data_IF_214698339504
#
_entry.id   IF_214698339504
#
_cell.length_a   1.000
_cell.length_b   1.000
_cell.length_c   1.000
_cell.angle_alpha   90.00
_cell.angle_beta   90.00
_cell.angle_gamma   90.00
#
_symmetry.space_group_name_H-M   'P 1'
#
loop_
_entity.id
_entity.type
_entity.pdbx_description
1 polymer ?
#
# COMPACT_ATOMS: atom_id res chain seq x y z
N UNK A 1 54.51 -42.30 -57.31
CA UNK A 1 54.85 -40.76 -56.96
C UNK A 1 53.38 -40.13 -56.87
N UNK A 2 52.89 -39.36 -55.94
CA UNK A 2 51.69 -38.13 -56.15
C UNK A 2 51.58 -38.28 -54.35
N UNK A 3 51.78 -36.84 -53.84
CA UNK A 3 51.43 -36.46 -52.68
C UNK A 3 50.17 -35.85 -52.38
N UNK A 4 50.24 -35.35 -51.15
CA UNK A 4 49.34 -34.57 -50.42
C UNK A 4 47.91 -34.63 -49.38
N UNK A 5 48.02 -34.49 -48.02
CA UNK A 5 47.71 -33.58 -47.58
C UNK A 5 47.71 -33.87 -46.12
N UNK A 6 48.31 -32.95 -44.88
CA UNK A 6 48.34 -32.83 -43.90
C UNK A 6 47.08 -32.78 -42.92
N UNK A 7 45.94 -33.67 -42.59
CA UNK A 7 45.05 -33.56 -41.98
C UNK A 7 44.90 -32.12 -41.11
N UNK A 8 44.48 -31.08 -40.82
CA UNK A 8 44.32 -30.29 -39.50
C UNK A 8 43.37 -30.64 -38.67
N UNK A 9 43.27 -31.04 -37.51
CA UNK A 9 42.68 -31.05 -36.30
C UNK A 9 42.87 -29.74 -35.73
N UNK A 10 41.49 -29.50 -35.66
CA UNK A 10 41.42 -28.50 -34.62
C UNK A 10 40.01 -29.08 -33.78
N UNK A 11 40.23 -30.02 -32.86
CA UNK A 11 39.24 -30.17 -31.89
C UNK A 11 39.71 -29.33 -30.72
N UNK A 12 39.82 -28.11 -30.64
CA UNK A 12 39.65 -26.85 -29.37
C UNK A 12 38.30 -26.55 -29.48
N UNK A 13 37.69 -27.59 -28.48
CA UNK A 13 36.04 -26.67 -28.19
C UNK A 13 36.16 -25.72 -26.98
N UNK A 14 36.14 -25.02 -27.64
CA UNK A 14 35.45 -23.47 -26.89
C UNK A 14 34.17 -23.61 -26.46
N UNK A 15 34.57 -23.76 -25.40
CA UNK A 15 33.33 -23.68 -24.13
C UNK A 15 32.42 -22.61 -24.46
N UNK A 16 31.58 -21.92 -25.46
CA UNK A 16 30.94 -21.49 -25.73
C UNK A 16 29.80 -21.45 -24.54
N UNK A 17 29.77 -21.00 -24.06
CA UNK A 17 28.71 -20.59 -22.23
C UNK A 17 27.27 -19.45 -22.95
N UNK A 18 26.46 -20.26 -23.74
CA UNK A 18 25.18 -19.13 -24.22
C UNK A 18 24.47 -19.10 -23.29
N UNK A 19 24.85 -17.21 -22.86
CA UNK A 19 24.27 -16.98 -21.89
C UNK A 19 22.60 -16.47 -22.28
N UNK A 20 21.96 -17.19 -23.14
CA UNK A 20 20.66 -16.66 -23.84
C UNK A 20 19.62 -18.90 -23.65
N UNK A 21 18.75 -18.65 -22.26
CA UNK A 21 18.08 -19.51 -22.76
C UNK A 21 17.14 -19.59 -23.81
N UNK A 22 16.98 -20.56 -24.43
CA UNK A 22 16.06 -20.35 -25.93
C UNK A 22 15.00 -21.00 -24.83
N UNK A 23 14.02 -19.27 -25.04
CA UNK A 23 13.14 -19.31 -24.69
C UNK A 23 11.85 -20.03 -25.03
N UNK A 24 11.31 -21.65 -25.32
CA UNK A 24 10.30 -21.76 -26.21
C UNK A 24 8.96 -21.03 -25.50
N UNK A 25 8.65 -19.80 -25.82
CA UNK A 25 7.89 -19.20 -25.20
C UNK A 25 7.22 -18.89 -26.36
N UNK A 26 5.69 -18.94 -26.59
CA UNK A 26 5.21 -18.47 -27.65
C UNK A 26 5.07 -16.68 -27.84
N UNK A 27 5.25 -16.24 -28.75
CA UNK A 27 5.88 -14.30 -28.29
C UNK A 27 4.01 -13.65 -28.41
N UNK A 28 4.24 -13.63 -27.04
CA UNK A 28 2.99 -12.80 -26.45
C UNK A 28 3.48 -11.39 -27.11
N UNK A 29 3.24 -10.50 -28.02
CA UNK A 29 4.63 -9.63 -28.34
C UNK A 29 4.42 -8.20 -27.67
N UNK A 30 4.12 -8.49 -26.18
CA UNK A 30 4.29 -7.21 -25.65
C UNK A 30 4.80 -7.79 -24.15
N UNK A 31 6.54 -7.45 -23.63
CA UNK A 31 6.40 -7.25 -22.09
C UNK A 31 5.25 -7.18 -21.02
N UNK A 32 5.01 -8.14 -20.50
CA UNK A 32 3.90 -8.28 -19.06
C UNK A 32 3.38 -6.63 -19.10
N UNK A 33 4.63 -5.85 -18.68
CA UNK A 33 4.67 -4.69 -18.31
C UNK A 33 4.33 -3.24 -19.13
N UNK A 34 4.38 -3.54 -20.18
CA UNK A 34 3.99 -2.91 -21.60
C UNK A 34 2.20 -2.71 -21.62
N UNK A 35 1.87 -3.71 -21.28
CA UNK A 35 0.29 -4.28 -20.97
C UNK A 35 -0.13 -3.58 -20.22
N UNK A 36 0.22 -3.28 -18.91
CA UNK A 36 -0.09 -2.34 -18.11
C UNK A 36 -0.14 -0.97 -18.07
N UNK A 37 1.13 -0.48 -18.75
CA UNK A 37 1.40 0.79 -18.72
C UNK A 37 0.48 1.54 -19.86
N UNK A 38 -0.09 1.25 -20.88
CA UNK A 38 -1.51 1.81 -21.63
C UNK A 38 -2.61 1.64 -20.92
N UNK A 39 -2.72 1.28 -19.43
CA UNK A 39 -4.20 1.14 -18.92
C UNK A 39 -4.11 2.22 -17.44
N UNK A 40 -2.89 2.89 -17.75
CA UNK A 40 -3.02 3.72 -16.38
C UNK A 40 -2.85 5.17 -17.21
N UNK A 41 -3.72 6.99 -17.44
CA UNK A 41 -3.53 7.12 -18.12
C UNK A 41 -3.29 8.15 -17.00
N UNK A 42 -2.46 7.92 -15.77
CA UNK A 42 -2.24 8.81 -15.23
C UNK A 42 -0.98 8.17 -14.42
N UNK A 43 -0.30 9.52 -13.54
CA UNK A 43 0.63 8.84 -12.53
C UNK A 43 0.29 7.93 -11.47
N UNK A 44 1.17 6.80 -10.81
CA UNK A 44 1.02 6.18 -10.14
C UNK A 44 1.26 6.65 -9.10
N UNK A 45 1.24 6.71 -7.73
CA UNK A 45 1.38 7.54 -6.83
C UNK A 45 2.18 6.85 -5.38
N UNK A 46 1.00 5.82 -5.12
CA UNK A 46 1.24 4.24 -4.53
C UNK A 46 0.33 3.43 -4.92
N UNK A 47 0.91 1.75 -4.10
CA UNK A 47 0.09 1.08 -4.39
C UNK A 47 0.24 0.08 -3.10
N UNK A 48 -0.76 -0.69 -3.02
CA UNK A 48 -1.09 -1.97 -1.77
C UNK A 48 -1.32 -3.16 -2.30
N UNK A 49 -0.82 -4.16 -1.74
CA UNK A 49 -1.16 -5.62 -1.70
C UNK A 49 -2.62 -5.65 -1.15
N UNK A 50 -3.19 -5.74 -1.90
CA UNK A 50 -4.67 -6.66 -1.35
C UNK A 50 -5.13 -7.92 -1.56
N UNK A 51 -4.60 -8.72 -0.51
CA UNK A 51 -4.78 -10.43 -1.05
C UNK A 51 -3.45 -10.24 -2.62
N UNK A 52 -3.84 -11.09 -3.47
CA UNK A 52 -3.28 -11.30 -4.47
C UNK A 52 -3.66 -10.23 -5.35
N UNK A 53 -4.37 -9.22 -5.14
CA UNK A 53 -4.58 -8.16 -6.49
C UNK A 53 -3.46 -7.02 -5.93
N UNK A 54 -3.80 -5.91 -6.55
CA UNK A 54 -2.74 -4.37 -6.84
C UNK A 54 -3.86 -3.88 -6.69
N UNK A 55 -3.73 -2.81 -5.50
CA UNK A 55 -4.43 -1.73 -5.38
C UNK A 55 -3.14 -0.71 -5.75
N UNK A 56 -3.86 0.21 -6.68
CA UNK A 56 -2.99 1.16 -7.09
C UNK A 56 -3.92 2.84 -7.40
N UNK A 57 -3.02 3.75 -6.67
CA UNK A 57 -3.26 4.88 -6.12
C UNK A 57 -2.65 5.76 -7.24
N UNK A 58 -3.83 6.61 -8.30
CA UNK A 58 -2.93 7.55 -8.90
C UNK A 58 -3.41 8.98 -8.78
N UNK A 59 -3.27 10.16 -9.38
CA UNK A 59 -3.27 11.62 -8.99
C UNK A 59 -5.02 11.38 -9.65
N UNK A 60 -5.54 10.61 -10.35
CA UNK A 60 -7.07 10.56 -10.75
C UNK A 60 -7.71 9.43 -9.88
N UNK A 61 -7.14 8.71 -9.40
CA UNK A 61 -8.69 7.68 -8.84
C UNK A 61 -7.52 6.68 -8.05
N UNK A 62 -8.19 5.77 -7.65
CA UNK A 62 -7.85 4.68 -7.16
C UNK A 62 -8.19 3.21 -7.77
N UNK A 63 -7.32 2.43 -8.49
CA UNK A 63 -7.51 1.21 -9.39
C UNK A 63 -7.31 -0.32 -8.83
N UNK A 64 -8.04 -1.26 -9.05
CA UNK A 64 -7.76 -2.82 -8.65
C UNK A 64 -7.01 -2.87 -9.71
N UNK A 65 -5.79 -4.00 -9.81
CA UNK A 65 -5.09 -4.33 -11.01
C UNK A 65 -5.26 -5.93 -10.07
N UNK A 66 -6.30 -6.58 -11.08
CA UNK A 66 -6.44 -8.07 -10.85
C UNK A 66 -5.33 -9.07 -11.15
N UNK A 67 -4.56 -9.64 -10.42
CA UNK A 67 -3.08 -10.62 -10.90
C UNK A 67 -3.53 -11.90 -10.36
N UNK A 68 -5.21 -12.28 -10.05
CA UNK A 68 -5.48 -13.45 -9.94
C UNK A 68 -5.30 -13.94 -11.50
N UNK A 69 -5.78 -13.75 -12.44
CA UNK A 69 -5.52 -13.90 -13.96
C UNK A 69 -5.43 -13.11 -15.24
N UNK A 70 -6.25 -12.45 -15.67
CA UNK A 70 -6.49 -11.87 -16.85
C UNK A 70 -5.66 -11.06 -16.98
N UNK A 71 -5.09 -10.21 -15.73
CA UNK A 71 -4.90 -8.84 -15.87
C UNK A 71 -5.50 -7.52 -16.64
N UNK A 72 -7.02 -7.86 -15.29
CA UNK A 72 -7.87 -6.73 -15.54
C UNK A 72 -7.38 -5.63 -14.66
N UNK A 73 -8.05 -4.54 -14.84
CA UNK A 73 -7.84 -3.43 -14.47
C UNK A 73 -9.15 -3.16 -13.93
N UNK A 74 -9.48 -3.08 -13.11
CA UNK A 74 -11.00 -2.23 -12.32
C UNK A 74 -10.74 -1.22 -11.87
N UNK A 75 -11.24 0.18 -12.12
CA UNK A 75 -11.65 2.07 -11.66
C UNK A 75 -12.67 1.62 -10.51
N UNK A 76 -12.12 1.88 -8.96
CA UNK A 76 -12.66 1.77 -7.80
C UNK A 76 -13.21 2.99 -7.10
N UNK A 77 -12.49 3.88 -7.21
CA UNK A 77 -12.74 5.28 -6.84
C UNK A 77 -12.09 6.25 -8.17
N UNK A 78 -12.80 7.32 -8.84
CA UNK A 78 -12.66 8.61 -9.43
C UNK A 78 -12.38 9.81 -9.27
N UNK A 79 -11.91 10.60 -10.01
CA UNK A 79 -11.96 12.12 -9.85
C UNK A 79 -10.68 12.44 -8.18
N UNK A 80 -10.38 11.86 -7.58
CA UNK A 80 -9.37 11.50 -5.85
C UNK A 80 -8.08 11.05 -6.37
N UNK A 81 -7.16 12.10 -6.07
CA UNK A 81 -5.81 11.71 -5.87
C UNK A 81 -5.63 10.59 -4.31
N UNK A 82 -4.89 9.77 -4.97
CA UNK A 82 -4.12 8.86 -3.25
C UNK A 82 -2.75 9.03 -3.50
N UNK A 83 -2.99 9.62 -2.49
CA UNK A 83 -0.92 9.89 -2.15
C UNK A 83 -0.06 8.54 -1.36
N UNK A 84 -0.92 7.98 -0.75
CA UNK A 84 -0.24 6.89 0.69
C UNK A 84 -1.53 5.98 0.73
N UNK A 85 -1.09 4.95 0.65
CA UNK A 85 -1.94 4.32 0.81
C UNK A 85 -1.71 2.43 1.95
N UNK A 86 -2.41 1.98 3.20
CA UNK A 86 -2.20 0.63 3.78
C UNK A 86 -3.17 -0.04 3.62
N UNK A 87 -3.19 -1.17 3.35
CA UNK A 87 -4.27 -2.58 3.71
C UNK A 87 -3.83 -3.28 4.90
N UNK A 88 -5.07 -2.72 5.57
CA UNK A 88 -5.26 -3.63 6.98
C UNK A 88 -6.36 -4.90 6.79
N UNK A 89 -6.31 -6.04 6.47
CA UNK A 89 -6.77 -6.60 6.07
C UNK A 89 -7.61 -7.39 7.35
N UNK A 90 -6.98 -7.60 8.35
CA UNK A 90 -7.41 -8.21 9.60
C UNK A 90 -8.35 -7.08 9.94
N UNK A 91 -8.55 -5.69 9.54
CA UNK A 91 -9.47 -5.02 9.67
C UNK A 91 -10.75 -4.98 9.50
N UNK A 92 -10.54 -5.62 7.07
CA UNK A 92 -10.90 -5.40 6.78
C UNK A 92 -11.48 -3.50 6.22
N UNK A 93 -9.77 -3.03 6.55
CA UNK A 93 -10.09 -1.62 5.74
C UNK A 93 -9.00 -0.96 5.01
N UNK A 94 -8.98 -0.06 3.93
CA UNK A 94 -8.14 0.45 3.72
C UNK A 94 -7.38 2.06 4.15
N UNK A 95 -6.54 2.07 4.73
CA UNK A 95 -6.07 3.93 5.06
C UNK A 95 -5.48 4.32 3.88
N UNK A 96 -5.75 5.38 3.86
CA UNK A 96 -5.64 6.15 2.49
C UNK A 96 -5.03 8.09 3.19
N UNK A 97 -3.97 8.56 2.79
CA UNK A 97 -4.05 9.84 2.52
C UNK A 97 -4.70 10.40 0.97
N UNK A 98 -6.39 11.18 0.50
CA UNK A 98 -6.44 11.11 -0.30
C UNK A 98 -7.35 12.63 -0.16
N UNK A 99 -7.52 12.55 -1.98
CA UNK A 99 -8.10 14.00 -2.25
C UNK A 99 -7.01 15.16 -2.13
N UNK A 100 -8.01 16.62 -2.59
CA UNK A 100 -6.85 17.92 -2.82
C UNK A 100 -6.32 18.53 -1.73
N UNK A 101 -7.37 17.96 -0.31
CA UNK A 101 -6.65 18.62 1.03
C UNK A 101 -6.29 17.74 1.58
N UNK A 102 -5.36 16.35 1.18
CA UNK A 102 -4.40 15.19 2.13
C UNK A 102 -5.24 14.66 3.46
N UNK A 103 -6.59 14.37 2.75
CA UNK A 103 -7.33 13.86 4.07
C UNK A 103 -7.02 12.48 4.54
N UNK A 104 -7.13 12.09 5.78
CA UNK A 104 -6.78 10.41 6.01
C UNK A 104 -8.26 10.55 5.82
N UNK A 105 -8.26 9.08 5.24
CA UNK A 105 -9.77 8.31 4.82
C UNK A 105 -9.62 6.73 5.12
N UNK A 106 -10.29 6.39 5.81
CA UNK A 106 -10.48 4.77 6.02
C UNK A 106 -11.58 4.33 5.21
N UNK A 107 -11.22 3.60 3.69
CA UNK A 107 -12.28 3.33 3.14
C UNK A 107 -12.66 1.40 3.54
N UNK A 108 -13.60 0.97 3.52
CA UNK A 108 -14.29 -0.25 4.18
C UNK A 108 -13.54 -1.26 2.52
N UNK A 109 -13.34 -2.32 2.59
CA UNK A 109 -12.46 -3.28 2.13
C UNK A 109 -13.58 -4.19 0.97
N UNK A 110 -14.50 -4.97 1.87
CA UNK A 110 -15.90 -5.32 1.67
C UNK A 110 -16.73 -4.39 1.03
N UNK A 111 -16.96 -3.16 0.81
CA UNK A 111 -17.33 -2.24 -0.30
C UNK A 111 -16.75 -2.07 -1.30
N UNK A 112 -15.58 -1.91 -1.35
CA UNK A 112 -14.72 -1.54 -2.70
C UNK A 112 -14.67 -3.26 -3.07
N UNK A 113 -14.78 -3.91 -2.77
CA UNK A 113 -14.75 -5.58 -3.41
C UNK A 113 -16.40 -5.92 -3.89
N UNK A 114 -16.97 -5.02 -3.15
CA UNK A 114 -18.82 -4.51 -3.60
C UNK A 114 -18.61 -4.03 -4.87
N UNK A 115 -18.05 -3.17 -5.25
CA UNK A 115 -17.80 -2.03 -6.27
C UNK A 115 -17.53 -3.10 -7.71
N UNK A 116 -16.54 -4.05 -7.24
CA UNK A 116 -16.43 -5.01 -8.62
C UNK A 116 -17.46 -6.21 -9.10
N UNK A 117 -17.70 -6.43 -7.88
CA UNK A 117 -18.71 -8.19 -8.28
C UNK A 117 -19.74 -7.50 -7.98
N UNK A 118 -20.37 -6.86 -7.36
CA UNK A 118 -21.41 -6.09 -7.29
C UNK A 118 -22.84 -7.22 -7.00
N UNK A 119 -22.59 -7.69 -5.72
CA UNK A 119 -23.13 -8.77 -5.20
C UNK A 119 -24.31 -8.43 -4.04
N UNK A 120 -23.61 -7.21 -3.71
CA UNK A 120 -24.75 -6.71 -2.83
C UNK A 120 -25.21 -4.98 -3.13
N UNK A 121 -26.99 -4.51 -3.42
CA UNK A 121 -27.49 -3.93 -3.59
C UNK A 121 -27.11 -2.69 -2.56
N UNK A 122 -27.05 -3.39 -1.16
CA UNK A 122 -27.62 -2.20 0.12
C UNK A 122 -26.30 -2.15 0.55
N UNK A 123 -25.17 -2.39 -0.12
CA UNK A 123 -24.14 -1.75 0.11
C UNK A 123 -23.58 -1.10 -0.44
N UNK A 124 -24.06 -0.83 -1.83
CA UNK A 124 -23.88 0.28 -2.60
C UNK A 124 -24.46 1.70 -2.01
N UNK A 125 -25.46 1.57 -1.43
CA UNK A 125 -26.70 2.66 -0.78
C UNK A 125 -25.76 3.13 0.34
N UNK A 126 -24.94 2.30 1.01
CA UNK A 126 -23.80 2.89 2.23
C UNK A 126 -22.84 3.55 2.22
N UNK A 127 -22.22 4.35 2.94
CA UNK A 127 -21.11 5.53 2.72
C UNK A 127 -20.07 4.16 3.09
N UNK A 128 -18.82 3.99 2.28
CA UNK A 128 -18.20 3.17 1.97
C UNK A 128 -16.53 3.30 2.95
N UNK A 129 -16.82 4.81 3.54
CA UNK A 129 -15.78 5.17 4.05
C UNK A 129 -15.92 5.93 5.00
N UNK A 130 -14.75 6.55 6.03
CA UNK A 130 -14.67 7.88 7.37
C UNK A 130 -13.77 8.00 7.23
N UNK A 131 -13.89 9.34 7.50
CA UNK A 131 -12.68 10.13 8.09
C UNK A 131 -12.14 9.82 9.75
N UNK A 132 -10.78 9.87 9.84
CA UNK A 132 -9.92 10.36 10.92
C UNK A 132 -9.92 11.53 10.88
N UNK A 133 -10.48 11.65 12.22
CA UNK A 133 -10.73 12.73 13.07
C UNK A 133 -11.45 14.18 11.89
N UNK A 134 -10.80 15.24 12.13
CA UNK A 134 -11.43 16.30 10.95
C UNK A 134 -9.87 17.07 10.84
N UNK A 135 -8.83 15.62 9.58
CA UNK A 135 -7.51 16.68 9.92
C UNK A 135 -7.04 16.93 8.11
N UNK A 136 -6.78 17.78 8.45
CA UNK A 136 -6.10 18.10 6.40
C UNK A 136 -4.64 19.03 6.03
N UNK A 137 -4.28 18.27 5.36
CA UNK A 137 -3.11 18.37 5.08
C UNK A 137 -1.59 17.25 5.33
N UNK A 138 -2.68 15.95 5.96
CA UNK A 138 -1.46 15.37 6.32
C UNK A 138 -0.37 15.03 5.61
N UNK A 139 0.70 14.94 6.39
CA UNK A 139 2.03 14.45 5.18
C UNK A 139 2.22 13.52 4.97
N UNK A 140 2.17 12.43 6.14
CA UNK A 140 2.48 11.27 6.15
C UNK A 140 1.72 10.33 7.42
N UNK A 141 1.87 9.39 7.16
CA UNK A 141 1.40 8.17 8.13
C UNK A 141 1.75 7.05 8.48
N UNK A 142 1.92 6.13 9.85
CA UNK A 142 2.52 5.06 10.15
C UNK A 142 1.05 3.99 10.82
N UNK A 143 0.82 2.98 10.45
CA UNK A 143 0.27 2.09 10.89
C UNK A 143 1.78 1.39 12.06
N UNK A 144 1.21 1.58 13.32
CA UNK A 144 2.31 0.41 14.04
C UNK A 144 1.10 -0.35 15.19
N UNK A 145 1.79 -1.54 14.88
CA UNK A 145 0.35 -2.91 16.05
C UNK A 145 1.82 -2.66 17.51
N UNK A 146 1.21 -2.54 18.45
CA UNK A 146 1.48 -2.75 19.66
C UNK A 146 0.62 -3.88 20.27
N UNK A 147 0.81 -5.25 20.79
CA UNK A 147 0.15 -5.97 21.18
C UNK A 147 -1.38 -6.40 20.60
N UNK A 148 -2.66 -6.70 20.83
CA UNK A 148 -3.59 -6.40 19.88
C UNK A 148 -4.30 -5.40 19.60
N UNK A 149 -3.66 -4.20 19.89
CA UNK A 149 -4.20 -2.80 19.31
C UNK A 149 -3.33 -2.46 18.11
N UNK A 150 -4.27 -1.35 17.11
CA UNK A 150 -3.12 -0.88 16.05
C UNK A 150 -3.11 0.77 16.34
N UNK A 151 -2.31 1.41 16.08
CA UNK A 151 -2.35 2.64 16.17
C UNK A 151 -1.85 3.45 15.16
N UNK A 152 -2.31 4.72 14.68
CA UNK A 152 -2.30 5.17 13.57
C UNK A 152 -1.74 6.44 14.09
N UNK A 153 -0.24 6.40 13.90
CA UNK A 153 0.70 8.01 13.78
C UNK A 153 0.76 8.78 12.58
N UNK A 154 0.11 10.10 12.84
CA UNK A 154 -0.08 10.74 11.57
C UNK A 154 0.93 11.72 12.40
N UNK A 155 1.42 12.23 10.72
CA UNK A 155 2.26 13.56 10.62
C UNK A 155 1.64 14.34 9.83
N UNK A 156 1.01 16.09 10.79
CA UNK A 156 0.43 17.03 10.06
C UNK A 156 1.87 17.51 9.80
N UNK A 157 1.69 18.98 9.09
CA UNK A 157 3.21 20.19 8.66
C UNK A 157 3.11 20.85 10.07
N UNK A 158 2.66 21.07 11.42
CA UNK A 158 3.07 21.34 12.50
C UNK A 158 2.63 21.04 13.98
N UNK A 159 2.88 19.21 13.77
CA UNK A 159 2.15 18.41 14.97
C UNK A 159 1.25 16.58 14.50
N UNK A 160 2.13 16.48 15.79
CA UNK A 160 1.48 14.68 15.32
C UNK A 160 0.76 13.98 16.47
N UNK A 161 -0.49 13.14 15.32
CA UNK A 161 -1.72 13.26 16.26
C UNK A 161 -1.38 11.00 16.61
N UNK A 162 -1.26 10.87 17.53
CA UNK A 162 -2.20 8.94 17.20
C UNK A 162 -3.40 8.96 17.80
N UNK A 163 -3.51 7.77 16.60
CA UNK A 163 -4.97 6.84 17.44
C UNK A 163 -5.15 5.77 17.23
N UNK A 164 -5.95 4.87 18.01
CA UNK A 164 -5.79 3.94 18.74
C UNK A 164 -7.26 3.22 17.59
N UNK A 165 -7.10 2.03 17.03
CA UNK A 165 -8.05 1.30 16.83
C UNK A 165 -9.06 0.91 17.63
N UNK A 166 -10.30 1.48 17.76
CA UNK A 166 -11.67 0.85 18.52
C UNK A 166 -12.26 -0.56 17.77
N UNK A 167 -12.21 -1.68 18.53
CA UNK A 167 -13.53 -3.08 18.50
C UNK A 167 -14.71 -2.15 18.11
N UNK A 168 -15.55 -2.74 17.77
CA UNK A 168 -17.01 -2.98 17.87
C UNK A 168 -17.53 -2.29 19.07
N UNK A 169 -18.25 -1.74 19.30
CA UNK A 169 -19.73 -0.97 18.37
C UNK A 169 -18.63 0.16 17.28
N UNK A 170 -17.39 0.45 17.74
CA UNK A 170 -17.28 1.69 16.95
C UNK A 170 -16.38 1.69 15.76
N UNK A 171 -15.79 0.35 15.46
CA UNK A 171 -14.82 0.21 14.62
C UNK A 171 -14.53 0.81 13.82
N UNK A 172 -13.63 2.16 14.48
CA UNK A 172 -12.40 3.20 13.52
C UNK A 172 -11.51 3.45 14.35
N UNK A 173 -10.70 4.18 13.83
CA UNK A 173 -9.87 5.12 14.83
C UNK A 173 -10.33 6.17 15.52
N UNK A 174 -9.70 5.76 16.92
CA UNK A 174 -10.14 7.42 17.77
C UNK A 174 -8.96 7.55 18.36
N UNK A 175 -9.34 9.17 18.58
CA UNK A 175 -8.10 9.83 18.80
C UNK A 175 -7.68 9.26 20.67
N UNK A 176 -5.80 9.18 20.65
CA UNK A 176 -5.58 8.40 21.80
C UNK A 176 -4.95 9.67 22.42
N UNK A 177 -5.62 10.34 23.38
CA UNK A 177 -5.05 11.16 24.71
C UNK A 177 -4.28 10.35 25.42
N UNK A 178 -2.84 10.98 25.94
CA UNK A 178 -2.29 10.80 26.68
C UNK A 178 -2.66 11.90 27.53
N UNK A 179 -3.33 11.64 29.11
CA UNK A 179 -3.69 12.19 30.02
C UNK A 179 -2.52 12.11 31.27
N UNK A 180 -1.83 13.37 31.18
CA UNK A 180 -0.95 13.32 32.05
C UNK A 180 -1.58 13.58 33.73
N UNK A 181 -1.46 12.47 34.46
CA UNK A 181 -2.11 12.93 35.85
C UNK A 181 -1.09 14.29 36.64
N UNK A 182 -2.04 14.92 37.09
CA UNK A 182 -0.97 16.47 37.63
C UNK A 182 -0.94 16.08 38.67
N UNK A 183 0.29 15.28 39.20
CA UNK A 183 0.37 15.28 40.53
C UNK A 183 2.12 14.40 40.45
N UNK A 184 3.01 15.02 39.78
CA UNK A 184 4.47 15.12 39.46
C UNK A 184 5.20 16.17 39.07
N UNK A 185 6.04 17.39 39.59
CA UNK A 185 6.54 18.39 38.77
C UNK A 185 7.57 17.41 39.95
N UNK A 186 9.01 17.17 38.76
CA UNK A 186 10.25 17.55 38.79
C UNK A 186 11.10 17.20 37.96
N UNK A 187 12.17 17.39 36.72
CA UNK A 187 13.00 17.43 36.27
C UNK A 187 13.55 16.53 35.72
N UNK A 188 13.63 16.17 34.40
CA UNK A 188 14.07 14.94 33.42
C UNK A 188 12.92 14.51 32.72
N UNK A 189 12.84 14.31 31.46
CA UNK A 189 12.16 14.40 30.41
C UNK A 189 11.24 12.97 30.12
N UNK A 190 11.13 12.21 31.47
CA UNK A 190 10.13 11.19 31.65
C UNK A 190 8.65 11.05 31.21
N UNK A 191 7.84 10.84 30.53
CA UNK A 191 6.83 10.91 30.12
C UNK A 191 6.35 9.33 30.67
N UNK A 192 6.08 9.12 32.17
CA UNK A 192 5.87 7.59 32.67
C UNK A 192 3.78 7.52 32.32
N UNK A 193 4.16 6.58 31.59
CA UNK A 193 2.76 6.13 30.95
C UNK A 193 2.44 4.87 32.17
N UNK A 194 1.47 5.16 33.01
CA UNK A 194 1.24 3.83 33.82
C UNK A 194 0.69 2.67 33.20
N UNK A 195 1.02 2.72 32.00
CA UNK A 195 1.11 0.98 31.42
C UNK A 195 2.11 0.74 30.51
N UNK A 196 3.21 1.15 30.86
CA UNK A 196 4.52 0.80 29.76
C UNK A 196 4.90 1.18 28.31
N UNK A 197 4.54 1.86 27.68
CA UNK A 197 4.90 2.84 26.43
C UNK A 197 5.92 3.61 26.85
N UNK A 198 7.24 4.50 26.54
CA UNK A 198 7.74 5.05 26.56
C UNK A 198 7.80 5.22 24.96
N UNK A 199 7.20 6.59 24.90
CA UNK A 199 7.49 7.05 23.29
C UNK A 199 8.44 8.01 23.61
N UNK A 200 9.37 7.65 23.12
CA UNK A 200 10.88 9.12 22.88
C UNK A 200 10.17 9.96 21.87
N UNK A 201 9.97 11.20 22.42
CA UNK A 201 10.12 12.32 21.17
C UNK A 201 11.57 13.01 20.69
N UNK A 202 11.97 12.73 19.73
CA UNK A 202 13.30 12.73 18.87
C UNK A 202 13.15 14.22 18.55
N UNK A 203 13.53 15.30 19.72
CA UNK A 203 13.71 16.54 18.88
C UNK A 203 15.23 16.78 18.16
N UNK A 204 15.09 17.36 17.34
CA UNK A 204 16.38 17.91 16.60
C UNK A 204 16.06 18.87 15.58
#
# INVERSE_FOLDING_TARGET
>A
MRPEAIRQDPTRKGSVVNVNPTNTRPQSDTPEIRKYKKRFNSEILCAALWGVNLLVGTESGLMLLDRSGQGKVYPLINRRRFQQMDVLEGLNVLVTISGKKDKLRVYYLSWLRNKILHNDPEVEKKQGWTTVGDLEGCVHYKVVKYERIKFLVIALKNSVEVYAWAPKPYHKFMAFKVTTSSALKSSIGHVHCDQGIILKALNS
#
